data_IF_494473048642
#
_entry.id   IF_494473048642
#
_cell.length_a   1.000
_cell.length_b   1.000
_cell.length_c   1.000
_cell.angle_alpha   90.00
_cell.angle_beta   90.00
_cell.angle_gamma   90.00
#
_symmetry.space_group_name_H-M   'P 1'
#
loop_
_entity.id
_entity.type
_entity.pdbx_description
1 polymer ?
#
# COMPACT_ATOMS: atom_id res chain seq x y z
N UNK A 1 19.51 13.28 -4.29
CA UNK A 1 18.27 11.71 -4.36
C UNK A 1 18.68 12.01 -6.22
N UNK A 2 18.50 10.27 -6.31
CA UNK A 2 19.01 9.69 -7.67
C UNK A 2 17.31 10.26 -8.45
N UNK A 3 17.58 11.60 -9.10
CA UNK A 3 16.57 11.76 -10.25
C UNK A 3 16.36 10.63 -11.44
N UNK A 4 17.00 9.78 -11.52
CA UNK A 4 16.87 9.24 -12.45
C UNK A 4 15.42 7.73 -12.36
N UNK A 5 15.15 7.48 -11.07
CA UNK A 5 14.28 6.76 -10.92
C UNK A 5 13.18 6.20 -11.26
N UNK A 6 12.59 5.47 -12.09
CA UNK A 6 11.29 5.22 -12.48
C UNK A 6 10.20 5.60 -11.52
N UNK A 7 9.20 6.30 -11.86
CA UNK A 7 8.00 7.27 -10.48
C UNK A 7 8.29 5.69 -9.19
N UNK A 8 7.60 4.53 -9.75
CA UNK A 8 7.52 3.66 -8.66
C UNK A 8 8.69 3.32 -7.81
N UNK A 9 9.55 3.37 -8.39
CA UNK A 9 11.00 2.93 -7.39
C UNK A 9 11.36 4.00 -6.47
N UNK A 10 11.14 5.73 -7.10
CA UNK A 10 11.32 6.87 -6.62
C UNK A 10 10.49 7.03 -4.87
N UNK A 11 8.82 6.38 -5.31
CA UNK A 11 8.12 6.23 -3.81
C UNK A 11 8.89 5.42 -3.05
N UNK A 12 9.19 3.91 -3.41
CA UNK A 12 9.64 3.29 -2.95
C UNK A 12 10.86 3.17 -1.96
N UNK A 13 11.70 4.03 -2.37
CA UNK A 13 12.87 5.30 -1.53
C UNK A 13 12.59 5.88 -0.87
N UNK A 14 11.72 6.62 -0.94
CA UNK A 14 10.86 7.76 0.35
C UNK A 14 9.79 7.08 1.05
N UNK A 15 10.06 5.74 1.07
CA UNK A 15 8.88 5.09 2.25
C UNK A 15 10.08 4.48 3.09
N UNK A 16 9.75 5.33 4.22
CA UNK A 16 10.67 5.16 5.63
C UNK A 16 9.92 4.19 6.30
N UNK A 17 8.81 3.56 6.52
CA UNK A 17 8.33 3.47 7.35
C UNK A 17 8.49 1.52 7.75
N UNK A 18 8.46 0.53 6.30
CA UNK A 18 8.64 -0.61 6.05
C UNK A 18 9.52 -0.93 7.27
N UNK A 19 9.25 -2.06 7.82
CA UNK A 19 10.02 -2.97 8.47
C UNK A 19 9.88 -4.28 7.60
N UNK A 20 11.22 -4.84 8.22
CA UNK A 20 11.42 -6.31 7.27
C UNK A 20 10.21 -7.56 8.41
N UNK A 21 9.48 -8.27 7.72
CA UNK A 21 8.39 -9.11 8.25
C UNK A 21 9.47 -10.30 8.58
N UNK A 22 10.48 -10.57 8.33
CA UNK A 22 11.22 -11.39 9.49
C UNK A 22 12.03 -11.07 10.59
N UNK A 23 12.87 -9.75 10.55
CA UNK A 23 13.55 -9.07 11.75
C UNK A 23 13.47 -8.25 12.20
N UNK A 24 12.48 -7.14 12.11
CA UNK A 24 11.67 -6.07 11.81
C UNK A 24 12.75 -4.86 11.76
N UNK A 25 14.17 -5.05 11.21
CA UNK A 25 14.96 -4.30 10.67
C UNK A 25 14.28 -3.80 9.76
N UNK A 26 15.23 -2.15 9.59
CA UNK A 26 14.43 -1.29 8.61
C UNK A 26 14.43 -1.34 7.09
N UNK A 27 14.14 -1.79 6.45
CA UNK A 27 13.77 -1.92 5.00
C UNK A 27 14.17 -0.82 4.07
N UNK A 28 14.66 -0.64 3.35
CA UNK A 28 15.53 0.29 2.17
C UNK A 28 15.56 -0.35 1.11
N UNK A 29 15.34 0.60 -0.15
CA UNK A 29 15.27 0.37 -1.42
C UNK A 29 16.62 0.31 -1.69
N UNK A 30 16.85 -0.92 -2.04
CA UNK A 30 18.46 -1.05 -3.15
C UNK A 30 18.02 -1.25 -4.53
N UNK A 31 18.47 -1.33 -5.36
CA UNK A 31 17.82 -1.28 -6.82
C UNK A 31 16.25 -1.67 -7.54
N UNK A 32 15.92 -3.03 -7.24
CA UNK A 32 14.53 -2.56 -7.24
C UNK A 32 13.54 -3.42 -6.22
N UNK A 33 14.28 -3.70 -5.28
CA UNK A 33 14.01 -4.56 -4.02
C UNK A 33 14.29 -3.67 -2.52
N UNK A 34 13.58 -4.25 -1.09
CA UNK A 34 13.63 -3.49 -0.87
C UNK A 34 14.57 -4.65 0.39
N UNK A 35 15.07 -3.88 0.89
CA UNK A 35 16.11 -5.07 1.93
C UNK A 35 16.80 -4.33 3.07
N UNK A 36 16.71 -5.12 3.96
CA UNK A 36 17.55 -4.84 5.47
C UNK A 36 19.06 -5.35 5.27
N UNK A 37 19.30 -4.94 6.64
CA UNK A 37 21.10 -5.27 7.13
C UNK A 37 21.14 -6.77 7.54
N UNK A 38 19.66 -7.69 7.57
CA UNK A 38 20.04 -9.24 7.85
C UNK A 38 20.21 -9.89 6.85
N UNK A 39 20.33 -9.01 5.45
CA UNK A 39 19.77 -9.46 4.24
C UNK A 39 18.99 -10.01 3.60
N UNK A 40 17.45 -9.53 4.45
CA UNK A 40 16.54 -10.17 3.66
C UNK A 40 16.25 -8.96 2.63
N UNK A 41 15.89 -9.74 1.42
CA UNK A 41 15.05 -8.97 0.36
C UNK A 41 14.18 -9.25 -0.13
N UNK A 42 12.70 -8.26 -0.60
CA UNK A 42 11.58 -8.35 -1.34
C UNK A 42 11.84 -7.58 -2.47
N UNK A 43 11.28 -8.16 -3.41
CA UNK A 43 11.61 -7.33 -4.89
C UNK A 43 10.14 -6.68 -5.46
N UNK A 44 10.34 -5.79 -5.71
CA UNK A 44 8.67 -4.95 -6.15
C UNK A 44 8.40 -5.09 -7.07
N UNK A 45 7.53 -5.76 -7.37
CA UNK A 45 6.71 -6.45 -8.61
C UNK A 45 6.43 -5.35 -9.55
N UNK A 46 6.08 -5.76 -10.91
CA UNK A 46 6.11 -5.04 -11.85
C UNK A 46 5.15 -4.01 -11.88
N UNK A 47 3.98 -3.77 -10.94
CA UNK A 47 2.92 -3.17 -11.10
C UNK A 47 3.13 -2.20 -10.02
N UNK A 48 3.86 -1.86 -9.47
CA UNK A 48 4.68 -1.49 -8.22
C UNK A 48 3.73 -1.73 -6.62
N UNK A 49 3.75 -2.78 -6.29
CA UNK A 49 3.67 -3.23 -5.26
C UNK A 49 5.15 -4.39 -4.54
N UNK A 50 4.72 -4.45 -3.56
CA UNK A 50 6.18 -5.35 -2.98
C UNK A 50 5.53 -6.41 -1.70
N UNK A 51 5.35 -7.69 -2.05
CA UNK A 51 4.94 -9.02 -1.37
C UNK A 51 5.87 -8.94 0.11
N UNK A 52 5.47 -8.57 0.99
CA UNK A 52 5.96 -8.76 2.26
C UNK A 52 5.70 -9.71 3.28
N UNK A 53 4.22 -10.86 2.94
CA UNK A 53 3.97 -11.84 3.42
C UNK A 53 4.08 -12.95 2.78
N UNK A 54 5.32 -13.35 1.68
CA UNK A 54 5.43 -14.23 1.11
C UNK A 54 5.02 -15.83 1.44
N UNK A 55 5.16 -15.98 2.51
CA UNK A 55 4.79 -17.10 3.75
C UNK A 55 3.28 -17.37 3.50
N UNK A 56 2.51 -16.73 3.16
CA UNK A 56 0.92 -16.96 3.02
C UNK A 56 0.31 -17.67 2.34
N UNK A 57 -0.04 -18.32 2.55
CA UNK A 57 -0.90 -19.26 1.76
C UNK A 57 -2.69 -18.23 0.99
N UNK A 58 -2.31 -18.06 -0.34
CA UNK A 58 -3.57 -17.25 -1.09
C UNK A 58 -4.72 -17.88 -0.89
N UNK A 59 -5.90 -17.62 -0.35
CA UNK A 59 -7.40 -18.14 -0.62
C UNK A 59 -7.89 -18.44 -1.68
N UNK A 60 -8.53 -19.13 -2.16
CA UNK A 60 -9.47 -19.54 -3.06
C UNK A 60 -10.82 -18.64 -2.96
N UNK A 61 -10.92 -17.98 -1.73
CA UNK A 61 -12.70 -17.28 -1.81
C UNK A 61 -12.17 -16.15 -2.14
N UNK A 62 -10.98 -15.16 -2.14
CA UNK A 62 -10.63 -14.28 -2.25
C UNK A 62 -10.36 -14.06 -3.49
N UNK A 63 -10.93 -14.39 -4.33
CA UNK A 63 -10.42 -14.84 -6.17
C UNK A 63 -10.24 -13.38 -6.53
N UNK A 64 -9.72 -12.84 -7.83
CA UNK A 64 -9.37 -12.08 -8.46
C UNK A 64 -11.13 -11.13 -9.29
N UNK A 65 -12.12 -12.29 -9.35
CA UNK A 65 -13.22 -11.82 -10.07
C UNK A 65 -13.92 -10.84 -8.93
N UNK A 66 -13.91 -11.47 -7.52
CA UNK A 66 -14.38 -10.96 -6.19
C UNK A 66 -14.05 -9.62 -6.15
N UNK A 67 -12.71 -9.27 -6.13
CA UNK A 67 -12.36 -7.60 -6.09
C UNK A 67 -12.43 -6.99 -7.53
N UNK A 68 -12.49 -7.37 -8.59
CA UNK A 68 -13.37 -6.82 -9.84
C UNK A 68 -14.57 -6.04 -10.14
N UNK A 69 -15.28 -7.53 -9.20
CA UNK A 69 -16.42 -7.31 -9.09
C UNK A 69 -16.83 -6.16 -7.93
N UNK A 70 -16.66 -6.18 -7.19
CA UNK A 70 -16.73 -5.00 -5.91
C UNK A 70 -15.67 -3.52 -6.27
N UNK A 71 -14.87 -3.50 -6.93
CA UNK A 71 -14.15 -2.40 -7.51
C UNK A 71 -15.20 -1.94 -8.64
N UNK A 72 -16.09 -2.37 -9.67
CA UNK A 72 -17.17 -1.91 -10.32
C UNK A 72 -18.07 -1.59 -9.59
N UNK A 73 -18.85 -1.71 -8.38
CA UNK A 73 -19.57 -1.56 -7.19
C UNK A 73 -19.41 -0.08 -6.62
N UNK A 74 -17.99 -0.29 -6.17
CA UNK A 74 -17.31 1.63 -5.92
C UNK A 74 -16.98 2.12 -6.73
N UNK A 75 -16.13 2.09 -7.73
CA UNK A 75 -16.40 2.99 -8.81
C UNK A 75 -17.67 3.57 -9.47
N UNK A 76 -18.87 2.70 -9.09
CA UNK A 76 -20.11 3.28 -9.90
C UNK A 76 -20.81 4.15 -8.67
N UNK A 77 -20.01 4.79 -7.30
CA UNK A 77 -20.83 5.70 -6.19
C UNK A 77 -21.32 5.12 -5.42
N UNK A 78 -21.83 4.09 -5.39
CA UNK A 78 -22.39 3.64 -4.32
C UNK A 78 -22.21 3.91 -2.68
N UNK A 79 -20.32 3.91 -2.38
CA UNK A 79 -19.97 4.15 -1.31
C UNK A 79 -19.44 5.58 -1.09
N UNK A 80 -19.62 6.61 -1.78
CA UNK A 80 -19.24 7.41 -2.29
C UNK A 80 -19.48 8.51 -0.79
N UNK A 81 -20.35 8.75 -0.05
CA UNK A 81 -20.36 8.89 1.14
C UNK A 81 -20.01 8.54 2.17
N UNK A 82 -19.01 6.97 2.08
CA UNK A 82 -18.49 6.92 3.02
C UNK A 82 -17.03 7.61 2.84
N UNK A 83 -16.71 7.81 1.31
CA UNK A 83 -15.54 8.43 0.94
C UNK A 83 -15.23 10.20 1.44
N UNK A 84 -16.40 10.59 1.23
CA UNK A 84 -16.84 12.01 1.65
C UNK A 84 -16.14 12.25 3.04
N UNK A 85 -17.28 11.39 4.08
CA UNK A 85 -16.58 10.82 5.74
C UNK A 85 -15.60 11.17 5.94
N UNK A 86 -14.56 10.05 5.33
CA UNK A 86 -13.53 9.51 5.26
C UNK A 86 -12.29 10.70 5.14
N UNK A 87 -12.69 11.27 3.86
CA UNK A 87 -11.79 12.46 3.39
C UNK A 87 -11.80 14.02 4.14
N UNK A 88 -13.21 13.99 5.04
CA UNK A 88 -13.30 15.37 6.04
C UNK A 88 -12.51 14.77 7.17
N UNK A 89 -12.21 13.44 7.50
CA UNK A 89 -11.73 13.43 8.75
C UNK A 89 -10.38 13.72 8.25
N UNK A 90 -9.73 13.15 7.47
CA UNK A 90 -8.24 13.44 7.11
C UNK A 90 -7.87 14.87 6.51
N UNK A 91 -9.09 16.05 6.05
CA UNK A 91 -9.17 17.07 6.29
C UNK A 91 -9.28 17.74 7.52
N UNK A 92 -9.41 17.50 8.54
CA UNK A 92 -9.57 17.64 10.10
C UNK A 92 -8.26 17.45 10.47
N UNK A 93 -7.78 16.35 10.08
CA UNK A 93 -6.77 15.81 10.77
C UNK A 93 -5.08 16.30 10.60
N UNK A 94 -4.89 17.37 10.39
CA UNK A 94 -4.04 18.71 9.66
C UNK A 94 -2.48 17.84 10.43
N UNK A 95 -2.39 17.22 11.79
CA UNK A 95 -1.12 16.72 12.01
C UNK A 95 -0.76 15.48 11.29
N UNK A 96 -1.45 14.57 11.01
CA UNK A 96 -1.48 13.25 10.59
C UNK A 96 -1.08 13.51 9.02
N UNK A 97 0.61 13.02 9.01
CA UNK A 97 0.97 12.63 7.60
C UNK A 97 1.08 12.03 7.02
N UNK A 98 1.38 9.88 7.87
CA UNK A 98 1.16 9.14 7.00
C UNK A 98 -0.04 8.13 7.79
N UNK A 99 -0.39 7.66 6.68
CA UNK A 99 -2.27 6.84 6.76
C UNK A 99 -1.56 5.75 6.15
N UNK A 100 -2.22 4.53 6.93
CA UNK A 100 -2.34 3.16 6.65
C UNK A 100 -3.40 2.72 6.46
N UNK A 101 -4.16 2.44 5.43
CA UNK A 101 -4.96 1.45 4.76
C UNK A 101 -4.72 -0.21 5.41
N UNK A 102 -5.60 -0.52 6.31
CA UNK A 102 -5.98 -2.18 6.68
C UNK A 102 -7.04 -3.10 5.98
N UNK A 103 -6.33 -3.89 5.30
CA UNK A 103 -7.34 -4.27 4.44
C UNK A 103 -7.80 -3.75 3.36
N UNK A 104 -6.99 -3.43 2.35
CA UNK A 104 -7.47 -2.05 1.60
C UNK A 104 -7.89 -2.84 0.22
N UNK A 105 -8.48 -4.09 0.03
CA UNK A 105 -8.69 -4.62 -0.82
C UNK A 105 -8.26 -4.20 -2.42
N UNK A 106 -8.85 -3.76 -3.40
CA UNK A 106 -8.81 -3.29 -4.85
C UNK A 106 -8.19 -1.98 -4.81
N UNK A 107 -8.26 -1.13 -3.36
CA UNK A 107 -7.52 -0.62 -3.26
C UNK A 107 -8.12 1.50 -3.77
N UNK A 108 -9.72 0.87 -3.75
CA UNK A 108 -10.62 1.97 -3.83
C UNK A 108 -9.95 3.46 -3.34
N UNK A 109 -10.25 3.52 -1.51
CA UNK A 109 -10.32 4.23 -0.91
C UNK A 109 -9.10 4.83 -0.78
N UNK A 110 -7.92 3.90 -1.04
CA UNK A 110 -6.35 4.66 -0.74
C UNK A 110 -6.14 5.40 -1.88
N UNK A 111 -6.85 4.87 -3.05
CA UNK A 111 -6.36 5.49 -4.16
C UNK A 111 -7.24 7.05 -3.98
N UNK A 112 -8.47 6.74 -3.88
CA UNK A 112 -8.93 8.06 -3.88
C UNK A 112 -8.58 9.47 -2.99
N UNK A 113 -8.75 8.52 -1.78
CA UNK A 113 -8.15 9.49 -0.38
C UNK A 113 -6.96 10.12 -0.69
N UNK A 114 -5.84 9.46 -1.17
CA UNK A 114 -4.55 9.96 -1.99
C UNK A 114 -4.47 11.60 -3.14
N UNK A 115 -5.64 10.93 -3.99
CA UNK A 115 -5.83 12.01 -4.49
C UNK A 115 -6.08 13.39 -4.05
N UNK A 116 -7.16 13.65 -3.26
CA UNK A 116 -7.67 14.18 -2.44
C UNK A 116 -6.59 14.83 -1.48
N UNK A 117 -5.58 14.20 -0.91
CA UNK A 117 -4.75 14.37 -0.22
C UNK A 117 -3.25 14.23 -0.28
N UNK A 118 -2.76 14.91 -1.63
CA UNK A 118 -1.08 14.66 -1.66
C UNK A 118 -0.08 15.11 -0.74
N UNK A 119 -0.44 15.57 0.31
CA UNK A 119 -0.07 16.81 1.12
C UNK A 119 0.47 14.98 2.04
N UNK A 120 -0.42 14.06 2.25
CA UNK A 120 -0.09 13.20 3.49
C UNK A 120 0.56 11.57 2.13
N UNK A 121 1.37 10.56 3.15
CA UNK A 121 2.04 9.55 2.39
C UNK A 121 0.69 8.71 2.80
N UNK A 122 0.54 7.69 1.49
CA UNK A 122 -0.23 6.69 2.15
C UNK A 122 0.39 5.54 2.02
N UNK A 123 0.50 4.12 3.08
CA UNK A 123 0.74 3.04 3.48
C UNK A 123 -1.05 1.71 2.73
N UNK A 124 -0.69 1.25 2.00
CA UNK A 124 -2.27 0.30 1.89
C UNK A 124 -1.75 -1.28 1.77
N UNK A 125 -2.64 -2.38 2.52
CA UNK A 125 -2.03 -3.84 2.58
C UNK A 125 -3.37 -4.16 2.85
N UNK A 126 -3.62 -5.56 1.72
CA UNK A 126 -4.18 -6.32 2.20
C UNK A 126 -3.06 -7.95 1.98
N UNK A 127 -3.92 -8.85 3.03
CA UNK A 127 -3.39 -10.32 2.66
C UNK A 127 -3.50 -10.79 1.00
N UNK A 128 -4.55 -10.68 0.71
CA UNK A 128 -4.67 -11.29 -0.78
C UNK A 128 -3.71 -9.92 -1.67
N UNK A 129 -2.79 -11.26 -2.45
CA UNK A 129 -1.73 -10.92 -3.58
C UNK A 129 -2.74 -10.10 -4.43
N UNK A 130 -3.85 -10.94 -5.02
CA UNK A 130 -4.85 -10.37 -6.25
C UNK A 130 -5.36 -9.12 -6.23
N UNK A 131 -5.79 -8.48 -5.03
CA UNK A 131 -6.16 -7.31 -4.64
C UNK A 131 -5.14 -5.90 -4.72
N UNK A 132 -4.12 -6.39 -4.03
CA UNK A 132 -2.94 -5.78 -3.68
C UNK A 132 -2.50 -5.34 -5.70
N UNK A 133 -2.27 -6.44 -5.76
CA UNK A 133 -2.01 -6.47 -7.75
C UNK A 133 -2.81 -5.40 -8.49
N UNK A 134 -4.34 -5.42 -7.95
CA UNK A 134 -5.42 -4.92 -9.13
C UNK A 134 -5.22 -3.21 -8.63
N UNK A 135 -4.87 -3.07 -7.24
CA UNK A 135 -5.19 -1.85 -6.49
C UNK A 135 -3.46 -1.19 -7.74
N UNK A 136 -2.81 -1.49 -7.29
CA UNK A 136 -1.59 -1.13 -7.80
C UNK A 136 -1.41 -0.96 -9.62
N UNK A 137 -2.54 -1.60 -10.16
CA UNK A 137 -2.55 -1.55 -11.56
C UNK A 137 -3.57 -0.72 -11.92
N UNK A 138 -5.03 -0.10 -10.60
CA UNK A 138 -5.82 0.70 -10.90
C UNK A 138 -5.30 2.37 -10.82
N UNK A 139 -3.60 2.39 -9.77
CA UNK A 139 -3.37 3.82 -10.16
C UNK A 139 -2.56 4.42 -11.07
N UNK A 140 -2.74 5.44 -11.30
CA UNK A 140 -2.29 5.76 -12.53
C UNK A 140 -0.69 6.73 -12.12
N UNK A 141 -0.88 7.14 -10.74
CA UNK A 141 0.36 8.75 -10.26
C UNK A 141 1.26 7.87 -9.73
N UNK A 142 1.78 6.21 -9.26
CA UNK A 142 2.44 6.23 -8.17
C UNK A 142 2.42 6.67 -6.72
N UNK A 143 1.49 7.04 -6.78
CA UNK A 143 1.39 7.69 -4.97
C UNK A 143 1.15 6.93 -3.53
N UNK A 144 1.12 6.12 -3.52
CA UNK A 144 0.17 4.55 -2.62
C UNK A 144 1.66 3.68 -2.86
N UNK A 145 2.01 3.42 -1.28
CA UNK A 145 2.90 2.04 -1.14
C UNK A 145 2.03 1.21 -0.61
N UNK A 146 1.65 0.22 -1.83
CA UNK A 146 0.98 -0.86 -1.97
C UNK A 146 2.21 -1.99 -1.23
N UNK A 147 1.41 -2.57 -0.64
CA UNK A 147 2.09 -4.48 -0.27
C UNK A 147 1.22 -5.50 0.23
N UNK A 148 1.02 -6.39 -0.16
CA UNK A 148 0.80 -7.34 0.48
C UNK A 148 1.40 -7.77 1.84
N UNK A 149 0.86 -7.49 2.64
CA UNK A 149 0.76 -8.12 4.51
C UNK A 149 0.29 -8.66 5.30
N UNK A 150 0.36 -9.35 6.22
CA UNK A 150 0.13 -10.03 7.57
C UNK A 150 -0.18 -8.75 8.49
N UNK A 151 -1.24 -8.67 8.97
CA UNK A 151 -1.76 -8.23 10.08
C UNK A 151 -0.55 -8.57 11.23
N UNK A 152 -0.83 -9.76 11.83
CA UNK A 152 -0.19 -10.37 12.44
C UNK A 152 1.53 -10.21 12.65
N UNK A 153 1.78 -9.47 11.54
CA UNK A 153 3.25 -9.58 11.26
C UNK A 153 3.49 -8.43 10.48
N UNK A 154 3.13 -7.16 11.01
CA UNK A 154 2.84 -6.19 9.98
C UNK A 154 3.78 -6.16 10.23
N UNK A 155 4.93 -5.48 8.40
CA UNK A 155 5.77 -5.29 8.28
C UNK A 155 6.23 -3.16 8.11
N UNK A 156 5.24 -3.16 9.27
CA UNK A 156 5.58 -1.19 9.42
C UNK A 156 6.51 -0.95 11.14
N UNK A 157 7.15 -0.30 10.72
CA UNK A 157 7.78 0.53 12.03
C UNK A 157 7.10 0.75 12.90
N UNK A 158 7.30 0.67 14.29
CA UNK A 158 6.68 0.93 15.62
C UNK A 158 6.48 2.59 15.33
N UNK A 159 4.83 3.17 15.98
CA UNK A 159 5.13 4.78 15.83
C UNK A 159 5.24 5.78 14.62
N UNK A 160 5.68 4.89 13.69
CA UNK A 160 5.32 5.27 12.18
C UNK A 160 4.23 5.96 11.20
N UNK A 161 2.83 5.70 12.25
CA UNK A 161 1.50 5.97 11.64
C UNK A 161 0.86 7.06 12.43
N UNK A 162 0.37 7.84 11.28
CA UNK A 162 -0.46 8.76 12.24
C UNK A 162 -2.04 8.79 12.60
#
# INVERSE_FOLDING_TARGET
>A
MNTNLKPKLQRFASATAFACPICQENLTLVESSLKCNNRHSFDLAKFGYVNLAPQIKQSANYDKENFQNRQQILEAGFYQAILEVVSDLLSNSKNAKTILDIGCGEGFYSRKLQESHPEKTFYAFDISKDSVQIAAKSESNWAVNWFVGDLARLPIKDASMD
#
